data_IF_204888377788
#
_entry.id   IF_204888377788
#
_cell.length_a   1.000
_cell.length_b   1.000
_cell.length_c   1.000
_cell.angle_alpha   90.00
_cell.angle_beta   90.00
_cell.angle_gamma   90.00
#
_symmetry.space_group_name_H-M   'P 1'
#
loop_
_entity.id
_entity.type
_entity.pdbx_description
1 polymer ?
#
# COMPACT_ATOMS: atom_id res chain seq x y z
N UNK A 1 18.42 17.83 -13.59
CA UNK A 1 18.20 16.30 -13.87
C UNK A 1 17.73 15.80 -12.93
N UNK A 2 16.27 15.60 -12.01
CA UNK A 2 15.52 14.75 -13.03
C UNK A 2 15.12 13.72 -12.05
N UNK A 3 15.54 13.33 -11.09
CA UNK A 3 15.52 12.61 -9.50
C UNK A 3 13.92 13.06 -9.21
N UNK A 4 12.67 12.59 -9.67
CA UNK A 4 11.43 13.13 -9.02
C UNK A 4 11.05 11.05 -9.08
N UNK A 5 10.94 11.23 -7.41
CA UNK A 5 9.95 10.11 -7.16
C UNK A 5 10.32 8.85 -7.05
N UNK A 6 11.52 8.57 -6.99
CA UNK A 6 11.98 6.94 -6.17
C UNK A 6 11.58 6.96 -4.43
N UNK A 7 11.98 8.32 -4.00
CA UNK A 7 11.99 8.36 -2.53
C UNK A 7 10.35 7.75 -2.16
N UNK A 8 9.15 8.07 -2.71
CA UNK A 8 7.68 8.00 -2.53
C UNK A 8 7.01 7.09 -1.89
N UNK A 9 7.14 5.80 -3.00
CA UNK A 9 6.63 4.24 -2.73
C UNK A 9 7.30 3.66 -1.95
N UNK A 10 8.29 3.57 -1.96
CA UNK A 10 9.48 3.03 -0.34
C UNK A 10 9.02 3.30 0.50
N UNK A 11 9.57 4.57 1.24
CA UNK A 11 9.06 4.81 2.24
C UNK A 11 7.55 5.07 2.48
N UNK A 12 6.60 4.67 1.68
CA UNK A 12 4.90 4.60 1.83
C UNK A 12 5.14 3.01 2.16
N UNK A 13 5.58 1.92 1.30
CA UNK A 13 5.71 0.82 1.88
C UNK A 13 5.83 0.31 3.71
N UNK A 14 7.00 1.45 3.75
CA UNK A 14 7.69 0.90 4.77
C UNK A 14 7.25 1.64 6.20
N UNK A 15 6.59 2.60 5.79
CA UNK A 15 5.10 3.11 6.92
C UNK A 15 4.07 2.27 7.12
N UNK A 16 4.09 1.76 6.00
CA UNK A 16 2.71 0.24 5.94
C UNK A 16 3.29 -0.52 7.06
N UNK A 17 4.34 -1.06 6.88
CA UNK A 17 4.97 -2.02 7.81
C UNK A 17 5.13 -2.09 9.36
N UNK A 18 5.30 -0.35 9.34
CA UNK A 18 5.60 0.09 10.68
C UNK A 18 4.25 0.22 11.01
N UNK A 19 3.06 0.07 10.60
CA UNK A 19 1.85 0.18 10.93
C UNK A 19 1.42 -1.21 11.32
N UNK A 20 2.02 -1.95 11.23
CA UNK A 20 1.56 -3.19 11.11
C UNK A 20 1.25 -4.43 10.23
N UNK A 21 1.64 -3.43 8.79
CA UNK A 21 0.78 -4.31 7.48
C UNK A 21 1.81 -4.71 7.40
N UNK A 22 1.77 -6.33 6.83
CA UNK A 22 2.57 -7.36 6.01
C UNK A 22 1.89 -7.65 4.60
N UNK A 23 3.19 -7.18 3.87
CA UNK A 23 2.96 -6.75 2.47
C UNK A 23 3.28 -8.54 1.56
N UNK A 24 2.59 -9.45 1.28
CA UNK A 24 2.55 -10.47 0.03
C UNK A 24 2.96 -10.33 -1.13
N UNK A 25 3.96 -11.06 -1.26
CA UNK A 25 4.57 -10.81 -2.44
C UNK A 25 4.99 -9.41 -2.68
N UNK A 26 5.57 -9.20 -1.24
CA UNK A 26 6.51 -7.34 -1.53
C UNK A 26 7.66 -7.37 -3.20
N UNK A 27 8.26 -8.26 -3.55
CA UNK A 27 9.17 -8.14 -4.52
C UNK A 27 7.82 -7.62 -5.53
N UNK A 28 7.29 -8.14 -5.94
CA UNK A 28 6.43 -7.87 -7.16
C UNK A 28 5.73 -6.65 -6.98
N UNK A 29 5.15 -6.34 -6.17
CA UNK A 29 4.33 -4.98 -5.47
C UNK A 29 5.51 -4.00 -5.84
N UNK A 30 6.80 -3.86 -5.75
CA UNK A 30 7.59 -2.72 -5.52
C UNK A 30 8.28 -2.43 -6.99
N UNK A 31 8.14 -3.57 -7.69
CA UNK A 31 8.57 -3.45 -9.41
C UNK A 31 7.45 -3.48 -10.08
N UNK A 32 6.12 -3.64 -9.74
CA UNK A 32 4.76 -3.18 -10.49
C UNK A 32 4.69 -1.41 -10.23
N UNK A 33 5.26 -0.94 -8.93
CA UNK A 33 4.66 0.44 -8.86
C UNK A 33 6.35 1.26 -8.82
N UNK A 34 7.09 0.59 -9.29
CA UNK A 34 8.24 1.09 -9.62
C UNK A 34 8.17 1.01 -11.30
N UNK A 35 7.76 0.50 -12.00
CA UNK A 35 7.24 0.51 -13.35
C UNK A 35 6.22 1.31 -14.08
N UNK A 36 5.65 1.88 -12.93
CA UNK A 36 4.81 3.19 -13.17
C UNK A 36 4.71 4.58 -13.26
N UNK A 37 5.02 5.63 -14.14
CA UNK A 37 4.82 6.89 -13.39
C UNK A 37 3.99 6.99 -12.35
N UNK A 38 3.18 5.94 -12.46
CA UNK A 38 1.21 7.05 -11.30
C UNK A 38 1.70 5.85 -10.11
N UNK A 39 2.47 5.52 -9.70
CA UNK A 39 2.58 4.48 -8.41
C UNK A 39 1.21 3.98 -7.86
N UNK A 40 0.25 5.70 -7.41
CA UNK A 40 -0.41 5.23 -6.71
C UNK A 40 -1.94 4.74 -7.07
N UNK A 41 -2.16 5.00 -8.48
CA UNK A 41 -3.42 4.47 -9.10
C UNK A 41 -2.96 2.49 -9.38
N UNK A 42 -1.78 2.44 -9.86
CA UNK A 42 -1.26 1.20 -9.79
C UNK A 42 -1.11 -0.01 -7.63
N UNK A 43 -1.11 1.07 -7.10
CA UNK A 43 -1.46 0.98 -5.76
C UNK A 43 -2.55 0.30 -5.58
N UNK A 44 -3.66 1.15 -5.91
CA UNK A 44 -4.83 1.09 -5.80
C UNK A 44 -5.74 0.00 -6.44
N UNK A 45 -5.37 -0.43 -7.79
CA UNK A 45 -5.63 -1.46 -8.33
C UNK A 45 -4.82 -2.61 -7.81
N UNK A 46 -3.90 -2.34 -7.09
CA UNK A 46 -3.52 -3.84 -6.63
C UNK A 46 -3.90 -4.27 -5.42
N UNK A 47 -4.61 -3.30 -4.85
CA UNK A 47 -5.07 -3.53 -3.73
C UNK A 47 -6.68 -3.83 -3.95
N UNK A 48 -7.51 -3.73 -4.71
CA UNK A 48 -8.16 -4.05 -5.12
C UNK A 48 -8.67 -5.36 -6.66
N UNK A 49 -7.37 -5.64 -7.09
CA UNK A 49 -7.34 -6.81 -7.77
C UNK A 49 -5.86 -7.70 -7.46
N UNK A 50 -5.49 -7.34 -6.53
CA UNK A 50 -4.30 -7.89 -5.99
C UNK A 50 -4.22 -9.32 -5.40
N UNK A 51 -5.43 -9.79 -5.41
CA UNK A 51 -5.94 -11.21 -4.66
C UNK A 51 -5.96 -12.21 -5.83
N UNK A 52 -6.40 -11.33 -6.97
CA UNK A 52 -6.42 -12.36 -8.21
C UNK A 52 -4.88 -12.95 -8.70
N UNK A 53 -4.06 -11.92 -8.48
CA UNK A 53 -2.64 -12.22 -8.55
C UNK A 53 -1.72 -12.95 -7.35
N UNK A 54 -2.24 -13.21 -6.00
CA UNK A 54 -1.79 -13.36 -5.32
C UNK A 54 -0.95 -12.32 -4.57
N UNK A 55 -1.38 -11.28 -4.78
CA UNK A 55 -0.80 -9.75 -3.89
C UNK A 55 -1.78 -9.25 -2.49
N UNK A 56 -1.63 -9.33 -1.88
CA UNK A 56 -2.03 -9.26 -0.26
C UNK A 56 -1.84 -8.64 0.54
N UNK A 57 -2.48 -7.67 0.88
CA UNK A 57 -2.05 -6.68 2.70
C UNK A 57 -2.54 -7.14 3.49
N UNK A 58 -1.91 -8.20 4.92
CA UNK A 58 -2.43 -8.54 5.76
C UNK A 58 -2.03 -7.96 7.08
N UNK A 59 -2.78 -8.29 8.10
CA UNK A 59 -2.51 -8.03 9.57
C UNK A 59 -0.90 -8.76 9.68
N UNK A 60 0.10 -8.31 10.29
CA UNK A 60 1.10 -8.77 10.67
C UNK A 60 0.86 -9.87 12.08
N UNK A 61 0.12 -9.46 13.05
CA UNK A 61 -0.28 -9.60 14.27
C UNK A 61 -1.93 -9.41 14.48
N UNK A 62 -2.26 -9.34 13.93
CA UNK A 62 -4.03 -8.79 14.31
C UNK A 62 -3.92 -7.55 14.46
N UNK A 63 -3.21 -6.98 15.35
CA UNK A 63 -2.66 -5.57 15.82
C UNK A 63 -2.25 -4.37 14.72
N UNK A 64 -2.95 -4.24 13.48
CA UNK A 64 -2.98 -3.10 12.66
C UNK A 64 -3.46 -1.15 13.43
N UNK A 65 -2.57 -0.59 13.07
CA UNK A 65 -2.38 0.77 13.51
C UNK A 65 -3.19 1.57 12.84
N UNK A 66 -4.63 1.58 12.79
CA UNK A 66 -5.59 2.22 11.73
C UNK A 66 -5.01 3.71 11.52
N UNK A 67 -4.76 4.36 12.47
CA UNK A 67 -4.91 5.86 12.73
C UNK A 67 -2.99 6.03 12.07
N UNK A 68 -1.93 5.32 12.08
CA UNK A 68 -0.76 5.10 11.50
C UNK A 68 -1.67 5.43 10.06
N UNK A 69 -1.97 4.02 9.53
CA UNK A 69 -2.13 3.82 7.97
C UNK A 69 -3.10 5.22 7.50
N UNK A 70 -3.75 5.81 8.37
CA UNK A 70 -4.63 7.11 8.09
C UNK A 70 -3.84 8.05 7.82
N UNK A 71 -3.00 8.14 8.46
CA UNK A 71 -1.54 9.25 9.18
C UNK A 71 -0.74 8.87 7.34
N UNK A 72 -0.57 8.14 6.71
CA UNK A 72 0.24 7.45 6.33
C UNK A 72 0.03 8.26 5.16
N UNK A 73 -1.66 7.14 4.58
CA UNK A 73 -2.57 8.02 3.44
C UNK A 73 -2.35 9.63 2.97
N UNK A 74 -2.79 9.78 4.30
CA UNK A 74 -2.79 11.59 4.18
C UNK A 74 -1.75 11.91 3.89
N UNK A 75 -0.69 11.56 4.34
CA UNK A 75 0.82 12.55 3.96
C UNK A 75 1.39 11.84 2.58
N UNK A 76 0.92 10.77 2.03
CA UNK A 76 1.20 10.34 0.45
C UNK A 76 -0.06 11.25 -0.72
N UNK A 77 -0.68 11.70 -0.23
CA UNK A 77 -2.11 12.61 -0.59
C UNK A 77 -2.98 11.59 -1.13
N UNK A 78 -3.44 10.03 -1.03
CA UNK A 78 -4.08 9.26 -1.28
C UNK A 78 -5.25 10.07 -1.00
N UNK A 79 -6.64 9.21 -2.13
CA UNK A 79 -7.89 9.86 -2.08
C UNK A 79 -8.25 8.82 -0.71
N UNK A 80 -9.41 9.59 -0.16
CA UNK A 80 -10.03 8.92 1.03
C UNK A 80 -10.83 7.61 0.14
N UNK A 81 -11.21 7.48 -0.89
CA UNK A 81 -11.70 6.05 -1.51
C UNK A 81 -10.78 5.35 -1.64
N UNK A 82 -9.50 5.05 -1.81
CA UNK A 82 -8.15 4.29 -1.98
C UNK A 82 -7.76 3.74 -0.50
N UNK A 83 -8.26 4.92 0.09
CA UNK A 83 -7.79 4.15 1.82
C UNK A 83 -8.85 3.23 2.45
N UNK A 84 -10.14 3.78 2.22
CA UNK A 84 -11.41 2.95 2.13
C UNK A 84 -11.18 1.78 2.00
N UNK A 85 -10.44 1.83 0.66
CA UNK A 85 -11.03 0.01 -0.12
C UNK A 85 -9.48 -0.41 0.37
N UNK A 86 -8.55 0.27 1.14
CA UNK A 86 -7.47 -0.87 1.72
C UNK A 86 -7.98 -1.29 3.04
N UNK A 87 -8.47 -0.45 3.76
CA UNK A 87 -8.94 -1.20 4.95
C UNK A 87 -9.66 -1.52 5.39
N UNK A 88 -10.96 -1.99 3.85
CA UNK A 88 -11.76 -3.19 3.50
C UNK A 88 -11.29 -4.21 2.97
N UNK A 89 -10.28 -4.30 2.19
CA UNK A 89 -9.10 -5.26 1.87
C UNK A 89 -8.72 -6.38 2.88
N UNK A 90 -8.14 -5.31 4.02
CA UNK A 90 -7.69 -5.69 5.47
C UNK A 90 -8.17 -6.55 6.66
N UNK A 91 -9.34 -5.92 6.15
CA UNK A 91 -10.70 -6.84 7.11
C UNK A 91 -11.06 -7.42 6.24
N UNK A 92 -11.13 -7.84 5.60
CA UNK A 92 -11.64 -9.22 4.42
C UNK A 92 -10.40 -10.15 4.83
N UNK A 93 -9.05 -10.09 4.95
CA UNK A 93 -8.16 -10.89 5.27
C UNK A 93 -7.32 -10.86 6.28
N UNK A 94 -8.36 -10.18 7.31
CA UNK A 94 -7.93 -10.95 9.04
C UNK A 94 -7.39 -12.00 9.42
#
# INVERSE_FOLDING_TARGET
MGSLSKESFDEFLESLKQAGIEIVKEGEVRERLAEVQRWRDAFTTIVSNGSRIGILFKSRDGNINQAKIHRTFAEFQFPEKSEALFSATIKANL
#
